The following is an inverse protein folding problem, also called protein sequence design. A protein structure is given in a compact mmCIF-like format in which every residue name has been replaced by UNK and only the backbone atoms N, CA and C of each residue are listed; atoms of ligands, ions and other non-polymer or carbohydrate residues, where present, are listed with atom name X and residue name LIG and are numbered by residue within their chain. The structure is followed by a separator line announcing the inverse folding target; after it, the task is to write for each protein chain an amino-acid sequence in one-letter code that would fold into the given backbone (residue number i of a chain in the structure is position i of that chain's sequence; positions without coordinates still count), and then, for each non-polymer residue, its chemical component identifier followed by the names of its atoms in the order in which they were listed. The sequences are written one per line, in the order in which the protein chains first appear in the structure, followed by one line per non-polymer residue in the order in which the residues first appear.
data_IF_756142855619
#
_entry.id   IF_756142855619
#
_cell.length_a   1.000
_cell.length_b   1.000
_cell.length_c   1.000
_cell.angle_alpha   90.00
_cell.angle_beta   90.00
_cell.angle_gamma   90.00
#
_symmetry.space_group_name_H-M   'P 1'
#
loop_
_entity.id
_entity.type
_entity.pdbx_description
1 polymer ?
#
# COMPACT_ATOMS: atom_id res chain seq x y z
N UNK A 1 28.51 -20.36 5.42
CA UNK A 1 29.70 -19.49 4.83
C UNK A 1 29.49 -18.56 3.82
N UNK A 2 28.51 -18.45 2.46
CA UNK A 2 28.28 -18.16 1.54
C UNK A 2 28.27 -16.51 1.78
N UNK A 3 27.04 -16.12 2.86
CA UNK A 3 26.76 -15.14 3.36
C UNK A 3 28.10 -13.85 3.87
N UNK A 4 28.78 -14.55 4.31
CA UNK A 4 29.72 -13.50 4.41
C UNK A 4 30.77 -13.48 3.14
N UNK A 5 30.58 -13.84 2.20
CA UNK A 5 31.49 -13.61 0.84
C UNK A 5 30.91 -12.83 0.33
N UNK A 6 29.43 -12.92 0.24
CA UNK A 6 28.56 -11.60 -0.47
C UNK A 6 29.19 -10.41 -0.20
N UNK A 7 28.70 -9.88 1.16
CA UNK A 7 29.01 -8.89 1.95
C UNK A 7 30.37 -8.29 1.60
N UNK A 8 31.59 -9.23 1.57
CA UNK A 8 32.48 -8.63 0.82
C UNK A 8 32.54 -8.52 -0.43
N UNK A 9 32.21 -8.75 -1.37
CA UNK A 9 32.19 -8.61 -2.83
C UNK A 9 30.82 -7.41 -2.83
N UNK A 10 29.87 -7.43 -1.89
CA UNK A 10 29.25 -6.10 -2.33
C UNK A 10 30.35 -4.50 -1.62
N UNK A 11 30.94 -5.00 -0.55
CA UNK A 11 31.37 -3.91 -0.06
C UNK A 11 33.08 -3.68 -0.88
N UNK A 12 33.07 -4.41 -2.29
CA UNK A 12 34.21 -4.46 -2.98
C UNK A 12 34.10 -3.57 -4.27
N UNK A 13 32.79 -3.02 -4.73
CA UNK A 13 31.69 -2.49 -5.46
C UNK A 13 31.81 -1.23 -5.89
N UNK A 14 32.01 -0.58 -7.20
CA UNK A 14 32.21 0.88 -7.17
C UNK A 14 30.89 1.62 -6.55
N UNK A 15 30.99 2.69 -6.00
CA UNK A 15 30.17 3.32 -5.48
C UNK A 15 28.34 3.30 -6.07
N UNK A 16 28.19 3.14 -7.54
CA UNK A 16 27.27 2.84 -8.36
C UNK A 16 26.53 2.18 -8.38
N UNK A 17 27.61 0.85 -8.40
CA UNK A 17 26.69 -0.97 -7.90
C UNK A 17 26.18 -1.05 -6.43
N UNK A 18 27.00 -0.27 -5.44
CA UNK A 18 26.34 -0.17 -4.21
C UNK A 18 24.66 0.35 -4.15
N UNK A 19 24.82 1.44 -4.88
CA UNK A 19 23.52 2.02 -5.12
C UNK A 19 22.46 1.14 -5.80
N UNK A 20 22.94 0.59 -7.00
CA UNK A 20 22.10 -0.54 -7.43
C UNK A 20 21.83 -1.83 -6.46
N UNK A 21 22.34 -2.02 -5.72
CA UNK A 21 22.54 -3.38 -4.84
C UNK A 21 20.75 -2.92 -3.91
N UNK A 22 21.60 -1.57 -3.46
CA UNK A 22 20.69 -1.27 -2.50
C UNK A 22 19.48 -0.99 -2.58
N UNK A 23 19.03 -0.72 -4.27
CA UNK A 23 17.78 -0.17 -5.00
C UNK A 23 16.96 -1.82 -4.99
N UNK A 24 17.95 -2.41 -5.50
CA UNK A 24 17.64 -3.87 -5.69
C UNK A 24 16.88 -4.41 -4.20
N UNK A 25 17.57 -4.45 -3.18
CA UNK A 25 17.10 -4.72 -1.71
C UNK A 25 15.78 -4.24 -1.17
N UNK A 26 15.27 -3.02 -1.67
CA UNK A 26 14.76 -2.26 -1.40
C UNK A 26 13.49 -3.08 -2.47
N UNK A 27 13.76 -2.96 -3.51
CA UNK A 27 12.65 -3.50 -4.41
C UNK A 27 12.41 -4.89 -4.04
N UNK A 28 12.99 -5.66 -3.03
CA UNK A 28 12.56 -6.96 -2.93
C UNK A 28 12.09 -7.12 -1.76
N UNK A 29 12.36 -6.35 -0.86
CA UNK A 29 11.60 -5.76 0.57
C UNK A 29 10.09 -5.62 0.03
N UNK A 30 10.06 -4.44 -0.68
CA UNK A 30 8.46 -4.04 -1.07
C UNK A 30 7.79 -5.18 -2.02
N UNK A 31 8.67 -5.81 -2.57
CA UNK A 31 7.75 -6.87 -2.97
C UNK A 31 7.14 -8.38 -2.23
N UNK A 32 8.40 -8.45 -1.48
CA UNK A 32 7.62 -9.68 -0.27
C UNK A 32 7.17 -8.78 0.70
N UNK A 33 7.04 -7.80 1.12
CA UNK A 33 6.49 -7.11 2.40
C UNK A 33 4.94 -7.21 2.29
N UNK A 34 4.31 -7.41 1.04
CA UNK A 34 3.03 -7.65 0.48
C UNK A 34 2.57 -8.78 0.11
N UNK A 35 3.47 -10.18 0.72
CA UNK A 35 3.08 -11.00 0.38
C UNK A 35 2.51 -12.32 1.70
N UNK A 36 3.09 -11.05 2.89
CA UNK A 36 1.98 -11.72 3.86
C UNK A 36 0.89 -11.18 3.79
N UNK A 37 -0.21 -12.38 3.50
CA UNK A 37 -1.49 -12.23 3.61
C UNK A 37 -2.24 -11.12 4.74
N UNK A 38 -2.43 -9.72 4.59
CA UNK A 38 -2.93 -8.96 5.27
C UNK A 38 -4.00 -9.30 6.28
N UNK A 39 -3.64 -9.73 7.58
CA UNK A 39 -4.48 -10.57 8.28
C UNK A 39 -6.30 -9.43 8.66
N UNK A 40 -6.81 -10.30 8.48
CA UNK A 40 -8.45 -9.64 8.31
C UNK A 40 -8.14 -8.66 9.11
N UNK A 41 -7.93 -8.28 10.45
CA UNK A 41 -7.76 -7.06 10.95
C UNK A 41 -6.76 -5.83 10.14
N UNK A 42 -5.73 -6.13 9.72
CA UNK A 42 -5.44 -5.07 9.09
C UNK A 42 -6.03 -4.77 7.95
N UNK A 43 -7.14 -5.67 7.30
CA UNK A 43 -7.86 -4.88 6.66
C UNK A 43 -8.98 -4.29 6.57
N UNK A 44 -9.67 -5.04 8.12
CA UNK A 44 -10.76 -4.14 8.73
C UNK A 44 -9.94 -2.95 9.37
N UNK A 45 -8.75 -2.54 9.47
CA UNK A 45 -8.03 -1.17 9.80
C UNK A 45 -7.74 -0.34 8.74
N UNK A 46 -8.50 -0.41 7.32
CA UNK A 46 -9.01 -0.19 6.64
C UNK A 46 -10.26 0.39 5.84
N UNK A 47 -11.14 -0.62 6.77
CA UNK A 47 -12.51 -0.92 6.31
C UNK A 47 -13.30 0.03 6.73
N UNK A 48 -13.27 1.01 8.18
CA UNK A 48 -12.72 2.53 8.53
C UNK A 48 -12.05 3.84 8.12
N UNK A 49 -12.61 3.80 7.16
CA UNK A 49 -11.33 5.44 7.03
C UNK A 49 -12.56 6.13 7.54
N UNK A 50 -11.85 6.64 8.94
CA UNK A 50 -12.54 7.76 9.20
C UNK A 50 -12.42 9.01 8.37
N UNK A 51 -13.24 9.30 7.94
CA UNK A 51 -13.18 10.23 6.41
C UNK A 51 -12.43 12.03 6.67
N UNK A 52 -11.18 11.82 6.62
CA UNK A 52 -10.52 12.82 7.06
C UNK A 52 -10.59 14.09 6.22
N UNK A 53 -10.70 15.03 6.06
CA UNK A 53 -10.82 16.16 5.63
C UNK A 53 -12.18 17.08 5.67
N UNK A 54 -12.35 17.80 3.98
CA UNK A 54 -13.44 18.35 4.22
C UNK A 54 -14.70 17.44 4.00
N UNK A 55 -14.84 16.25 4.21
CA UNK A 55 -16.17 15.84 4.14
C UNK A 55 -16.43 14.76 5.67
N UNK A 56 -15.72 15.46 6.63
CA UNK A 56 -15.82 14.29 8.09
C UNK A 56 -17.36 15.08 8.43
N UNK A 57 -17.51 16.55 7.99
CA UNK A 57 -18.82 17.32 8.40
C UNK A 57 -19.90 16.62 7.85
N UNK A 58 -19.63 15.63 6.73
CA UNK A 58 -20.89 15.03 5.71
C UNK A 58 -21.44 14.32 6.14
N UNK A 59 -22.50 14.20 7.16
CA UNK A 59 -23.67 13.15 7.26
C UNK A 59 -24.02 12.09 6.44
N UNK A 60 -23.89 12.34 5.32
CA UNK A 60 -24.60 12.09 3.91
C UNK A 60 -23.37 10.65 3.52
N UNK A 61 -21.95 10.92 4.05
CA UNK A 61 -20.39 10.58 3.47
C UNK A 61 -20.60 9.24 4.63
N UNK A 62 -21.26 9.08 5.91
CA UNK A 62 -21.28 8.26 7.20
C UNK A 62 -21.19 6.92 6.54
N UNK A 63 -22.26 6.66 5.15
CA UNK A 63 -22.24 5.36 4.50
C UNK A 63 -21.39 5.53 3.29
N UNK A 64 -20.57 5.28 2.98
CA UNK A 64 -19.85 5.85 1.97
C UNK A 64 -20.53 5.28 0.56
N UNK A 65 -20.98 3.45 1.19
CA UNK A 65 -21.54 2.33 0.01
C UNK A 65 -23.23 3.22 -0.10
N UNK A 66 -24.08 3.50 0.83
CA UNK A 66 -24.98 4.00 0.36
C UNK A 66 -25.44 5.63 -0.32
N UNK A 67 -24.24 6.35 -0.11
CA UNK A 67 -23.80 7.19 -0.90
C UNK A 67 -23.97 7.39 -2.37
N UNK A 68 -22.72 6.53 -2.79
CA UNK A 68 -21.58 6.39 -4.64
C UNK A 68 -23.65 5.17 -4.73
N UNK A 69 -24.35 4.34 -4.18
CA UNK A 69 -25.76 3.87 -4.88
C UNK A 69 -26.29 4.97 -5.26
N UNK A 70 -26.85 5.43 -4.61
CA UNK A 70 -28.14 6.86 -4.31
C UNK A 70 -27.31 7.65 -5.76
N UNK A 71 -26.03 8.31 -5.41
CA UNK A 71 -25.79 9.25 -6.69
C UNK A 71 -25.69 8.72 -7.99
N UNK A 72 -25.08 7.11 -7.89
CA UNK A 72 -25.52 6.61 -9.40
C UNK A 72 -26.84 6.42 -9.64
N UNK A 73 -27.90 6.22 -9.18
CA UNK A 73 -29.39 6.21 -9.19
C UNK A 73 -29.16 7.47 -9.96
N UNK A 74 -29.04 8.54 -8.83
CA UNK A 74 -29.85 10.27 -9.46
C UNK A 74 -29.07 10.70 -10.63
N UNK A 75 -27.37 10.54 -11.11
CA UNK A 75 -26.73 11.05 -11.75
C UNK A 75 -26.94 9.49 -13.45
N UNK A 76 -27.15 9.02 -13.03
CA UNK A 76 -26.84 7.66 -14.28
C UNK A 76 -27.87 7.42 -14.61
N UNK A 77 -29.47 7.45 -13.43
CA UNK A 77 -30.11 6.47 -14.09
C UNK A 77 -30.29 5.04 -14.16
N UNK A 78 -30.76 4.33 -12.90
CA UNK A 78 -30.46 2.67 -13.19
C UNK A 78 -31.03 2.33 -14.37
N UNK A 79 -30.94 1.86 -15.80
CA UNK A 79 -31.76 0.93 -16.66
C UNK A 79 -32.45 -0.23 -16.13
#
# INVERSE_FOLDING_TARGET
METLQLVKEIEGLPDEAKQEVEALVLALKLRYSRQTPLTQEELIGWADPEVFGMYADREDMRDSTAYISKLRQEQWGAK
#
